data_IF_527734458858
#
_entry.id   IF_527734458858
#
_cell.length_a   1.000
_cell.length_b   1.000
_cell.length_c   1.000
_cell.angle_alpha   90.00
_cell.angle_beta   90.00
_cell.angle_gamma   90.00
#
_symmetry.space_group_name_H-M   'P 1'
#
loop_
_entity.id
_entity.type
_entity.pdbx_description
1 polymer ?
#
# COMPACT_ATOMS: atom_id res chain seq x y z
N UNK A 1 0.16 -19.40 16.83
CA UNK A 1 0.05 -21.09 16.05
C UNK A 1 -0.11 -20.80 15.04
N UNK A 2 0.57 -21.85 14.32
CA UNK A 2 0.80 -22.50 12.83
C UNK A 2 0.65 -23.38 12.32
N UNK A 3 -0.07 -24.07 11.60
CA UNK A 3 -0.13 -25.29 11.07
C UNK A 3 0.05 -25.71 9.74
N UNK A 4 1.11 -26.94 8.95
CA UNK A 4 0.91 -26.79 7.32
C UNK A 4 1.26 -28.70 7.45
N UNK A 5 0.15 -28.71 6.86
CA UNK A 5 0.15 -30.39 6.70
C UNK A 5 0.06 -30.24 5.08
N UNK A 6 1.30 -31.59 4.35
CA UNK A 6 1.60 -31.61 3.49
C UNK A 6 0.16 -32.81 3.35
N UNK A 7 -1.15 -32.20 2.27
CA UNK A 7 -2.25 -33.34 1.94
C UNK A 7 -1.86 -33.90 0.57
N UNK A 8 -0.75 -33.69 -0.21
CA UNK A 8 0.03 -34.91 -0.76
C UNK A 8 1.52 -34.26 -1.47
N UNK A 9 1.96 -35.07 -1.96
CA UNK A 9 3.78 -34.99 -2.13
C UNK A 9 3.99 -33.58 -2.73
N UNK A 10 3.04 -32.61 -3.80
CA UNK A 10 2.55 -31.49 -4.04
C UNK A 10 1.65 -30.32 -3.12
N UNK A 11 1.84 -30.73 -2.45
CA UNK A 11 0.34 -30.29 -2.00
C UNK A 11 0.18 -29.73 -0.57
N UNK A 12 0.53 -28.71 0.05
CA UNK A 12 0.09 -28.03 1.26
C UNK A 12 -0.85 -27.55 1.37
N UNK A 13 -1.36 -27.63 2.85
CA UNK A 13 -2.49 -26.79 3.39
C UNK A 13 -1.70 -26.06 4.54
N UNK A 14 -2.02 -24.61 4.76
CA UNK A 14 -1.59 -24.15 5.98
C UNK A 14 -2.61 -23.45 6.59
N UNK A 15 -2.79 -23.45 7.86
CA UNK A 15 -3.41 -22.45 8.73
C UNK A 15 -2.23 -21.51 9.48
N UNK A 16 -2.77 -20.09 9.84
CA UNK A 16 -2.35 -19.69 10.71
C UNK A 16 -3.45 -18.74 11.75
N UNK A 17 -2.88 -18.72 12.94
CA UNK A 17 -3.62 -18.04 14.37
C UNK A 17 -2.92 -17.65 15.35
N UNK A 18 -3.05 -16.01 15.53
CA UNK A 18 -2.30 -15.30 16.03
C UNK A 18 -2.53 -14.04 17.21
N UNK A 19 -2.45 -13.55 18.30
CA UNK A 19 -2.68 -12.29 18.94
C UNK A 19 -1.58 -11.36 18.69
N UNK A 20 -1.36 -10.24 18.17
CA UNK A 20 -0.45 -9.20 18.09
C UNK A 20 -0.99 -8.29 19.26
N UNK A 21 -0.26 -7.18 19.72
CA UNK A 21 -0.58 -6.61 20.29
C UNK A 21 0.23 -5.32 19.61
N UNK A 22 -0.19 -4.01 19.73
CA UNK A 22 0.45 -2.69 18.93
C UNK A 22 0.39 -1.55 20.26
N UNK A 23 1.11 -1.16 21.14
CA UNK A 23 1.29 -0.10 22.28
C UNK A 23 1.17 1.29 21.10
N UNK A 24 0.04 2.46 21.52
CA UNK A 24 -0.13 3.25 21.21
C UNK A 24 1.17 4.29 20.65
N UNK A 25 0.59 5.00 20.21
CA UNK A 25 2.51 6.30 20.18
C UNK A 25 2.29 6.90 21.48
N UNK A 26 3.77 7.02 21.58
CA UNK A 26 4.18 7.89 22.86
C UNK A 26 3.53 9.33 23.18
N UNK A 27 2.93 9.89 22.16
CA UNK A 27 1.85 10.84 22.16
C UNK A 27 0.72 10.87 22.95
N UNK A 28 -0.01 9.26 22.59
CA UNK A 28 -1.19 9.11 23.01
C UNK A 28 -1.18 8.60 24.42
N UNK A 29 0.16 8.29 25.17
CA UNK A 29 0.31 8.19 26.75
C UNK A 29 0.35 9.31 27.28
N UNK A 30 0.82 10.38 26.61
CA UNK A 30 1.20 11.56 27.25
C UNK A 30 2.98 11.38 28.16
N UNK A 31 3.66 10.83 27.27
CA UNK A 31 5.06 10.43 28.00
C UNK A 31 6.04 11.15 27.43
N UNK A 32 6.06 12.49 28.02
CA UNK A 32 7.19 13.42 27.82
C UNK A 32 7.99 13.90 28.96
N UNK A 33 9.27 14.49 28.76
CA UNK A 33 9.69 14.93 30.38
C UNK A 33 10.51 16.18 30.04
N UNK A 34 9.67 17.01 30.11
CA UNK A 34 10.76 18.69 30.13
C UNK A 34 10.91 19.34 29.08
N UNK A 35 9.99 20.31 28.85
CA UNK A 35 11.22 21.49 28.45
C UNK A 35 11.83 22.19 26.78
N UNK A 36 11.29 21.40 26.10
CA UNK A 36 11.33 21.33 24.31
C UNK A 36 10.07 21.04 23.80
N UNK A 37 9.97 22.43 23.43
CA UNK A 37 8.92 22.18 21.68
C UNK A 37 8.78 21.06 20.63
N UNK A 38 8.21 19.99 21.43
CA UNK A 38 8.38 19.14 19.69
C UNK A 38 7.46 18.03 20.73
N UNK A 39 6.20 18.28 19.90
CA UNK A 39 5.19 17.58 19.89
C UNK A 39 4.96 15.92 20.94
N UNK A 40 4.48 16.61 22.18
CA UNK A 40 4.36 15.85 23.47
C UNK A 40 3.29 16.19 23.51
N UNK A 41 1.56 15.39 23.53
CA UNK A 41 0.20 15.54 23.81
C UNK A 41 -0.17 16.06 25.25
N UNK A 42 1.09 16.89 26.45
CA UNK A 42 -0.42 17.53 27.35
C UNK A 42 0.63 19.13 26.91
N UNK A 43 0.16 19.97 26.73
CA UNK A 43 0.24 20.84 26.65
C UNK A 43 -0.84 22.04 27.49
N UNK A 44 -0.27 23.05 28.17
CA UNK A 44 -0.96 23.80 28.33
C UNK A 44 -0.92 25.33 27.72
N UNK A 45 -2.47 25.40 27.09
CA UNK A 45 -2.41 26.84 26.61
C UNK A 45 -2.01 28.26 27.11
N UNK A 46 -1.05 29.03 26.35
CA UNK A 46 -0.73 30.05 27.24
C UNK A 46 -2.23 31.08 27.72
N UNK A 47 -2.20 31.14 29.11
CA UNK A 47 -3.07 32.37 29.60
C UNK A 47 -4.45 30.82 30.16
N UNK A 48 -4.39 29.96 30.03
CA UNK A 48 -4.79 28.47 30.80
C UNK A 48 -4.48 27.89 31.85
N UNK A 49 -4.68 27.58 33.33
CA UNK A 49 -4.33 26.96 34.25
C UNK A 49 -4.86 25.31 34.02
N UNK A 50 -5.15 24.67 32.92
CA UNK A 50 -5.49 23.47 32.46
C UNK A 50 -4.81 23.16 31.17
N UNK A 51 -5.04 21.46 31.00
CA UNK A 51 -4.46 21.12 29.46
C UNK A 51 -5.46 21.48 28.51
N UNK A 52 -4.89 21.35 27.05
CA UNK A 52 -5.88 21.62 26.06
C UNK A 52 -5.74 19.92 25.85
N UNK A 53 -4.69 19.38 25.64
CA UNK A 53 -4.58 18.00 25.32
C UNK A 53 -3.84 17.34 26.78
N UNK A 54 -4.34 15.98 26.75
CA UNK A 54 -3.92 15.04 28.19
C UNK A 54 -3.82 13.76 28.05
N UNK A 55 -2.64 13.24 27.69
CA UNK A 55 -2.69 11.74 27.01
C UNK A 55 -3.16 10.90 28.22
N UNK A 56 -3.24 9.66 27.79
CA UNK A 56 -4.14 9.15 28.95
C UNK A 56 -2.98 7.53 28.94
N UNK A 57 -2.43 6.88 30.51
CA UNK A 57 -1.87 5.97 30.47
C UNK A 57 -2.04 4.84 30.81
N UNK A 58 -3.73 4.89 30.64
CA UNK A 58 -4.44 3.66 31.28
C UNK A 58 -4.88 3.03 29.38
N UNK A 59 -4.42 4.05 28.69
CA UNK A 59 -4.46 3.20 26.52
C UNK A 59 -3.99 1.96 27.28
N UNK A 60 -4.79 0.50 26.47
CA UNK A 60 -4.44 -0.82 26.46
C UNK A 60 -3.85 -0.70 24.67
N UNK A 61 -2.86 -1.36 24.80
CA UNK A 61 -2.69 -2.08 23.08
C UNK A 61 -3.82 -2.58 22.21
N UNK A 62 -3.62 -1.79 20.87
CA UNK A 62 -4.23 -2.23 20.17
C UNK A 62 -4.07 -3.72 20.06
N UNK A 63 -4.90 -4.58 20.29
CA UNK A 63 -5.37 -5.97 19.56
C UNK A 63 -5.61 -6.58 18.27
N UNK A 64 -5.09 -7.17 17.81
CA UNK A 64 -5.15 -7.47 16.46
C UNK A 64 -5.00 -8.98 16.43
N UNK A 65 -6.38 -9.63 16.26
CA UNK A 65 -6.51 -11.67 16.30
C UNK A 65 -6.22 -11.67 14.84
N UNK A 66 -5.52 -12.45 14.53
CA UNK A 66 -4.98 -12.65 13.04
C UNK A 66 -5.37 -14.14 12.60
N UNK A 67 -6.18 -14.70 11.74
CA UNK A 67 -6.38 -15.92 11.07
C UNK A 67 -6.25 -15.98 9.47
N UNK A 68 -5.55 -16.96 9.28
CA UNK A 68 -5.12 -17.29 7.27
C UNK A 68 -5.55 -18.82 7.24
N UNK A 69 -5.84 -19.08 6.31
CA UNK A 69 -6.41 -20.38 6.05
C UNK A 69 -5.61 -20.22 3.82
N UNK A 70 -4.66 -20.95 3.76
CA UNK A 70 -4.06 -21.20 2.03
C UNK A 70 -3.66 -22.51 2.08
N UNK A 71 -3.59 -22.93 0.58
CA UNK A 71 -3.23 -24.11 -0.41
C UNK A 71 -2.15 -23.39 -0.79
N UNK A 72 -1.08 -24.15 -0.50
CA UNK A 72 0.19 -24.01 -2.06
C UNK A 72 -0.09 -25.60 -2.45
N UNK A 73 0.29 -25.72 -4.20
CA UNK A 73 0.44 -26.56 -4.83
C UNK A 73 1.64 -26.42 -5.72
N UNK A 74 2.59 -26.96 -5.94
CA UNK A 74 3.19 -27.55 -7.17
C UNK A 74 3.17 -28.25 -8.24
N UNK A 75 2.89 -27.21 -9.14
CA UNK A 75 2.54 -27.82 -10.69
C UNK A 75 3.35 -28.07 -11.32
N UNK A 76 4.06 -29.26 -12.11
CA UNK A 76 4.71 -29.76 -13.10
C UNK A 76 6.25 -29.58 -12.76
N UNK A 77 6.47 -29.30 -11.56
CA UNK A 77 7.63 -28.53 -10.46
C UNK A 77 8.16 -27.58 -11.21
N UNK A 78 7.70 -26.64 -11.79
CA UNK A 78 8.00 -25.40 -12.69
C UNK A 78 6.94 -24.19 -12.27
N UNK A 79 5.41 -24.41 -11.80
CA UNK A 79 5.54 -23.54 -10.80
C UNK A 79 4.58 -23.82 -9.53
N UNK A 80 4.52 -22.69 -8.67
CA UNK A 80 3.88 -22.90 -7.13
C UNK A 80 2.70 -22.27 -7.19
N UNK A 81 1.48 -22.56 -6.79
CA UNK A 81 0.46 -21.47 -6.46
C UNK A 81 -0.37 -21.61 -5.15
N UNK A 82 -0.48 -20.23 -4.94
CA UNK A 82 -0.54 -20.48 -3.67
C UNK A 82 -1.75 -19.38 -2.83
N UNK A 83 -2.77 -19.92 -2.72
CA UNK A 83 -4.26 -19.40 -2.59
C UNK A 83 -4.46 -18.88 -0.97
N UNK A 84 -4.41 -18.44 -0.36
CA UNK A 84 -4.49 -17.46 0.96
C UNK A 84 -5.47 -16.66 1.06
N UNK A 85 -6.30 -16.67 1.78
CA UNK A 85 -7.48 -15.82 2.73
C UNK A 85 -7.08 -15.69 4.29
N UNK A 86 -7.41 -14.33 4.43
CA UNK A 86 -6.96 -14.42 5.65
C UNK A 86 -8.27 -13.16 6.42
N UNK A 87 -8.52 -12.77 7.47
CA UNK A 87 -9.03 -12.28 8.22
C UNK A 87 -8.78 -11.65 9.57
N UNK A 88 -8.32 -10.56 10.60
CA UNK A 88 -8.36 -9.87 10.96
C UNK A 88 -9.17 -9.42 11.50
N UNK A 89 -9.43 -9.22 13.45
CA UNK A 89 -10.38 -8.80 14.21
C UNK A 89 -9.67 -7.77 15.12
N UNK A 90 -9.44 -6.43 14.77
CA UNK A 90 -8.73 -5.51 15.73
C UNK A 90 -9.68 -4.73 16.55
N UNK A 91 -8.95 -4.34 17.87
CA UNK A 91 -10.14 -4.23 19.15
C UNK A 91 -8.95 -2.99 19.91
N UNK A 92 -9.41 -2.74 20.80
CA UNK A 92 -8.80 -1.75 21.19
C UNK A 92 -8.48 -0.44 20.51
N UNK A 93 -8.84 -0.02 19.60
CA UNK A 93 -8.19 0.99 18.50
C UNK A 93 -8.21 2.69 19.44
N UNK A 94 -7.14 3.59 19.57
CA UNK A 94 -6.85 4.52 19.88
C UNK A 94 -8.50 5.82 19.28
N UNK A 95 -9.08 6.31 20.17
CA UNK A 95 -10.12 7.24 19.95
C UNK A 95 -9.47 8.50 20.85
N UNK A 96 -10.36 9.83 20.17
CA UNK A 96 -10.47 10.90 21.37
C UNK A 96 -11.53 11.17 21.77
N UNK A 97 -11.50 11.23 23.09
CA UNK A 97 -12.69 11.37 23.87
C UNK A 97 -12.28 13.19 24.59
N UNK A 98 -13.65 14.05 24.54
CA UNK A 98 -12.97 14.96 25.31
C UNK A 98 -13.86 14.89 27.14
N UNK A 99 -12.98 15.52 27.78
CA UNK A 99 -13.40 15.45 29.27
C UNK A 99 -13.79 16.99 29.40
N UNK A 100 -14.76 17.15 30.36
CA UNK A 100 -14.66 18.82 30.97
C UNK A 100 -14.81 18.73 32.72
N UNK A 101 -14.23 19.28 32.84
CA UNK A 101 -13.78 19.82 34.08
C UNK A 101 -14.45 20.72 35.10
N UNK A 102 -14.12 20.60 36.45
CA UNK A 102 -13.94 22.03 37.37
C UNK A 102 -13.15 23.22 36.61
N UNK A 103 -12.41 22.83 36.39
CA UNK A 103 -11.08 23.44 36.12
C UNK A 103 -10.64 24.18 34.27
N UNK A 104 -11.99 23.74 33.26
CA UNK A 104 -11.75 23.21 32.18
C UNK A 104 -12.13 22.35 31.07
N UNK A 105 -11.63 22.05 29.84
CA UNK A 105 -12.56 21.08 29.16
C UNK A 105 -11.29 20.91 28.31
N UNK A 106 -10.43 19.31 28.43
CA UNK A 106 -9.50 18.96 27.71
C UNK A 106 -9.83 17.42 27.23
N UNK A 107 -8.90 17.82 25.84
CA UNK A 107 -9.12 16.41 25.13
C UNK A 107 -8.29 14.98 26.18
N UNK A 108 -8.78 13.82 25.76
CA UNK A 108 -7.78 12.91 26.06
C UNK A 108 -8.09 11.67 25.07
N UNK A 109 -6.92 10.45 25.24
CA UNK A 109 -7.13 9.65 24.42
C UNK A 109 -8.14 8.26 25.12
N UNK A 110 -9.11 7.36 24.46
CA UNK A 110 -9.47 6.27 24.86
C UNK A 110 -9.07 5.22 24.44
N UNK A 111 -9.26 3.76 24.47
CA UNK A 111 -9.57 2.84 23.77
C UNK A 111 -11.31 2.50 23.16
N UNK A 112 -11.28 2.53 22.10
CA UNK A 112 -13.26 2.56 21.86
C UNK A 112 -13.54 2.09 20.29
N UNK A 113 -12.70 2.20 19.38
CA UNK A 113 -13.04 1.46 18.37
C UNK A 113 -12.68 -0.16 17.55
N UNK A 114 -13.14 -0.45 16.79
CA UNK A 114 -13.04 -1.68 16.24
C UNK A 114 -12.85 -1.86 14.90
N UNK A 115 -12.23 -2.78 14.13
CA UNK A 115 -11.68 -2.56 12.39
C UNK A 115 -12.11 -4.10 12.37
N UNK A 116 -12.29 -4.95 11.22
CA UNK A 116 -12.00 -5.99 10.66
C UNK A 116 -11.42 -5.81 9.33
N UNK A 117 -10.63 -6.65 8.64
CA UNK A 117 -9.63 -6.48 7.53
C UNK A 117 -10.16 -8.29 7.17
N UNK A 118 -10.88 -8.62 5.71
CA UNK A 118 -11.23 -9.94 5.16
C UNK A 118 -9.81 -9.28 3.75
N UNK A 119 -9.20 -10.30 3.61
CA UNK A 119 -8.84 -10.41 2.22
C UNK A 119 -8.61 -12.01 1.80
N UNK A 120 -7.86 -11.94 0.72
CA UNK A 120 -7.44 -12.91 -0.71
C UNK A 120 -6.26 -12.43 -1.16
N UNK A 121 -5.59 -13.53 -1.75
CA UNK A 121 -4.41 -13.42 -1.69
C UNK A 121 -4.02 -14.55 -3.00
N UNK A 122 -3.54 -14.31 -4.13
CA UNK A 122 -3.47 -15.62 -5.62
C UNK A 122 -1.96 -15.37 -5.66
N UNK A 123 -1.00 -16.29 -5.25
CA UNK A 123 0.37 -15.79 -6.14
C UNK A 123 1.07 -17.45 -6.61
N UNK A 124 1.65 -16.63 -8.20
CA UNK A 124 1.71 -18.22 -9.04
C UNK A 124 3.67 -17.71 -9.07
N UNK A 125 4.11 -18.59 -8.91
CA UNK A 125 5.57 -18.32 -8.51
C UNK A 125 5.93 -19.10 -9.39
N UNK A 126 6.48 -19.07 -10.61
CA UNK A 126 7.59 -19.57 -11.82
C UNK A 126 8.69 -20.00 -11.12
N UNK A 127 9.69 -21.05 -11.07
CA UNK A 127 10.15 -21.40 -10.33
C UNK A 127 11.11 -21.67 -11.52
N UNK A 128 12.79 -21.27 -11.36
CA UNK A 128 13.95 -21.17 -12.21
C UNK A 128 13.65 -22.32 -12.79
N UNK A 129 13.97 -21.95 -14.32
CA UNK A 129 13.59 -23.19 -15.18
C UNK A 129 15.19 -23.10 -16.51
N UNK A 130 16.11 -23.76 -16.04
CA UNK A 130 17.42 -23.34 -17.17
C UNK A 130 16.99 -24.36 -18.72
N UNK A 131 17.22 -23.50 -19.57
CA UNK A 131 16.61 -24.58 -20.67
C UNK A 131 18.74 -23.95 -21.77
N UNK A 132 18.84 -24.34 -22.78
CA UNK A 132 19.62 -23.97 -23.40
C UNK A 132 19.78 -22.49 -23.84
N UNK A 133 18.54 -21.99 -23.86
CA UNK A 133 18.77 -20.60 -24.54
C UNK A 133 18.75 -19.76 -23.67
N UNK A 134 18.52 -20.09 -22.02
CA UNK A 134 18.94 -19.06 -20.74
C UNK A 134 17.56 -19.80 -19.62
N UNK A 135 17.80 -18.78 -18.50
CA UNK A 135 16.92 -19.08 -17.41
C UNK A 135 15.86 -18.07 -17.22
N UNK A 136 14.68 -18.91 -16.91
CA UNK A 136 13.52 -17.89 -16.92
C UNK A 136 12.82 -18.15 -15.56
N UNK A 137 12.24 -17.37 -14.71
CA UNK A 137 11.70 -17.47 -13.42
C UNK A 137 10.94 -16.28 -13.27
N UNK A 138 10.30 -16.16 -12.10
CA UNK A 138 8.83 -14.99 -12.16
C UNK A 138 8.16 -14.94 -10.79
N UNK A 139 6.97 -14.20 -10.74
CA UNK A 139 6.03 -14.42 -10.19
C UNK A 139 4.80 -13.59 -10.57
N UNK A 140 3.90 -13.82 -10.51
CA UNK A 140 2.04 -13.08 -10.19
C UNK A 140 1.95 -13.32 -9.06
N UNK A 141 1.36 -11.79 -8.37
CA UNK A 141 0.32 -11.81 -6.97
C UNK A 141 -0.44 -10.95 -7.33
N UNK A 142 -2.21 -11.32 -7.00
CA UNK A 142 -3.02 -10.64 -6.89
C UNK A 142 -3.56 -10.28 -5.37
N UNK A 143 -3.73 -9.93 -5.00
CA UNK A 143 -4.23 -9.31 -4.02
C UNK A 143 -5.70 -8.50 -3.99
N UNK A 144 -6.54 -8.51 -2.94
CA UNK A 144 -8.02 -7.93 -2.92
C UNK A 144 -8.42 -8.20 -1.34
N UNK A 145 -9.13 -6.80 -0.60
CA UNK A 145 -9.06 -7.26 0.73
C UNK A 145 -10.04 -5.65 0.38
N UNK A 146 -11.11 -5.69 1.70
CA UNK A 146 -12.21 -5.31 2.39
C UNK A 146 -12.11 -5.28 3.63
N UNK A 147 -12.66 -4.55 4.39
CA UNK A 147 -13.10 -4.25 5.76
C UNK A 147 -13.82 -3.37 6.76
N UNK A 148 -14.13 -3.31 7.77
CA UNK A 148 -15.01 -2.22 8.60
C UNK A 148 -14.00 -1.42 9.57
N UNK A 149 -14.44 -0.09 9.63
CA UNK A 149 -14.03 0.36 10.62
C UNK A 149 -15.21 0.99 11.80
N UNK A 150 -15.16 0.26 12.90
CA UNK A 150 -16.59 0.06 13.45
C UNK A 150 -15.95 0.69 15.13
N UNK A 151 -17.16 1.80 15.26
CA UNK A 151 -17.71 2.52 16.52
C UNK A 151 -17.99 1.74 17.65
N UNK A 152 -17.89 1.11 18.45
CA UNK A 152 -18.49 0.82 19.59
C UNK A 152 -19.54 1.58 20.30
N UNK A 153 -19.64 3.25 20.42
CA UNK A 153 -20.22 3.07 20.63
C UNK A 153 -20.11 3.76 21.84
N UNK A 154 -18.68 4.31 22.30
CA UNK A 154 -18.33 4.86 23.83
C UNK A 154 -18.28 6.16 23.59
N UNK A 155 -17.91 6.88 24.99
CA UNK A 155 -18.18 8.16 25.32
C UNK A 155 -17.28 8.87 24.39
N UNK A 156 -18.33 10.25 23.92
CA UNK A 156 -17.10 11.27 23.71
C UNK A 156 -17.23 12.38 24.09
N UNK A 157 -17.92 12.63 25.23
CA UNK A 157 -17.86 13.62 25.69
C UNK A 157 -18.19 12.85 27.41
N UNK A 158 -17.50 13.44 28.43
CA UNK A 158 -17.63 13.02 29.71
C UNK A 158 -17.84 14.33 30.39
N UNK A 159 -18.66 14.67 31.09
CA UNK A 159 -18.56 16.35 32.19
C UNK A 159 -18.52 15.98 33.30
N UNK A 160 -17.90 17.20 33.82
CA UNK A 160 -17.89 16.93 35.35
C UNK A 160 -19.30 16.69 35.94
N UNK A 161 -20.45 16.94 35.94
CA UNK A 161 -21.69 16.43 36.87
C UNK A 161 -22.21 15.26 36.17
N UNK A 162 -21.13 14.48 35.39
CA UNK A 162 -21.78 12.71 35.64
C UNK A 162 -22.23 12.81 34.69
N UNK A 163 -22.68 13.90 33.40
CA UNK A 163 -23.61 13.17 32.07
C UNK A 163 -22.40 13.08 31.42
N UNK A 164 -23.01 12.15 30.49
CA UNK A 164 -21.85 11.38 29.15
C UNK A 164 -22.58 11.26 27.68
N UNK A 165 -21.97 12.27 27.11
CA UNK A 165 -22.54 11.93 25.72
C UNK A 165 -21.64 10.49 25.25
N UNK A 166 -22.51 9.78 23.95
CA UNK A 166 -21.87 8.94 23.47
C UNK A 166 -21.56 9.57 22.11
N UNK A 167 -20.84 8.62 21.24
CA UNK A 167 -20.71 8.66 19.86
C UNK A 167 -21.75 8.32 18.93
N UNK A 168 -22.22 8.33 17.90
CA UNK A 168 -22.50 7.01 16.71
C UNK A 168 -22.14 6.35 16.97
N UNK A 169 -22.72 4.82 17.19
CA UNK A 169 -21.97 3.49 17.31
C UNK A 169 -22.66 3.04 15.44
N UNK A 170 -21.86 2.25 14.89
CA UNK A 170 -21.91 1.26 13.74
C UNK A 170 -20.57 1.05 12.97
N UNK A 171 -21.21 0.58 11.81
CA UNK A 171 -19.57 0.06 10.93
C UNK A 171 -19.73 0.95 9.45
N UNK A 172 -18.61 1.11 8.97
CA UNK A 172 -18.31 1.78 7.84
C UNK A 172 -17.75 0.64 6.70
N UNK A 173 -17.88 0.49 5.78
CA UNK A 173 -17.38 -0.74 5.13
C UNK A 173 -15.96 0.61 4.12
N UNK A 174 -14.80 -0.57 4.56
CA UNK A 174 -13.65 0.49 3.98
C UNK A 174 -13.41 -0.61 3.08
N UNK A 175 -13.32 -0.08 1.29
CA UNK A 175 -12.76 -0.69 0.36
C UNK A 175 -11.06 -0.47 0.20
N UNK A 176 -10.69 -1.63 -0.22
CA UNK A 176 -9.40 -1.29 -1.09
C UNK A 176 -9.24 -1.53 -3.01
N UNK A 177 -8.25 -1.10 -3.57
CA UNK A 177 -7.84 -1.80 -4.87
C UNK A 177 -7.65 -2.54 -4.76
N UNK A 178 -8.25 -3.25 -5.54
CA UNK A 178 -7.32 -4.96 -6.31
C UNK A 178 -6.26 -4.44 -6.82
N UNK A 179 -4.99 -5.00 -6.49
CA UNK A 179 -3.45 -5.45 -7.12
C UNK A 179 -3.20 -5.79 -7.61
N UNK A 180 -2.53 -6.11 -8.91
CA UNK A 180 -1.35 -6.90 -9.82
C UNK A 180 -0.37 -6.98 -9.36
N UNK A 181 0.30 -7.75 -9.30
CA UNK A 181 2.34 -7.02 -9.46
C UNK A 181 2.56 -8.97 -10.05
N UNK A 182 3.31 -8.28 -11.26
CA UNK A 182 4.32 -9.71 -12.03
C UNK A 182 5.21 -9.33 -12.26
N UNK A 183 6.46 -10.13 -11.92
CA UNK A 183 8.04 -9.65 -12.23
C UNK A 183 8.19 -11.15 -12.50
N UNK A 184 8.81 -10.90 -13.91
CA UNK A 184 9.30 -11.78 -15.19
C UNK A 184 10.73 -11.44 -14.95
N UNK A 185 11.67 -12.45 -15.10
CA UNK A 185 13.09 -12.45 -14.92
C UNK A 185 13.78 -13.42 -15.91
N UNK A 186 14.69 -13.13 -16.68
CA UNK A 186 15.52 -14.08 -17.70
C UNK A 186 16.75 -13.78 -17.87
N UNK A 187 17.66 -14.64 -17.66
CA UNK A 187 19.16 -14.68 -17.93
C UNK A 187 19.50 -15.69 -19.05
N UNK A 188 20.01 -14.80 -20.09
CA UNK A 188 20.97 -15.51 -21.04
C UNK A 188 21.89 -16.44 -20.38
N UNK A 189 22.27 -17.42 -21.16
CA UNK A 189 22.95 -18.64 -21.17
C UNK A 189 24.68 -18.31 -20.77
N UNK A 190 25.07 -18.67 -19.64
CA UNK A 190 26.37 -18.38 -19.80
C UNK A 190 27.89 -18.66 -20.19
N UNK A 191 27.18 -19.69 -21.60
CA UNK A 191 28.26 -20.42 -22.70
C UNK A 191 27.82 -19.81 -23.89
N UNK A 192 26.96 -18.75 -24.39
CA UNK A 192 27.09 -18.85 -25.59
C UNK A 192 27.73 -17.62 -26.25
N UNK A 193 28.55 -18.61 -27.25
CA UNK A 193 29.65 -18.36 -27.75
C UNK A 193 29.32 -17.23 -29.00
N UNK A 194 28.48 -16.94 -29.58
CA UNK A 194 28.02 -15.65 -30.57
C UNK A 194 28.70 -14.60 -29.99
N UNK A 195 28.86 -13.85 -31.15
CA UNK A 195 29.94 -12.11 -31.03
C UNK A 195 30.72 -11.75 -29.58
N UNK A 196 31.81 -13.28 -29.50
CA UNK A 196 33.00 -13.80 -28.48
C UNK A 196 32.10 -13.28 -27.21
N UNK A 197 31.02 -13.65 -27.05
CA UNK A 197 30.57 -13.91 -25.57
C UNK A 197 29.99 -12.69 -25.16
N UNK A 198 29.71 -11.41 -26.39
CA UNK A 198 28.96 -10.72 -25.84
C UNK A 198 27.35 -10.45 -25.02
N UNK A 199 26.68 -11.38 -25.30
CA UNK A 199 25.25 -11.96 -24.97
C UNK A 199 25.18 -12.76 -23.78
N UNK A 200 26.12 -13.38 -22.89
CA UNK A 200 26.21 -14.07 -22.42
C UNK A 200 26.09 -13.59 -20.84
N UNK A 201 25.25 -13.90 -19.68
CA UNK A 201 24.99 -13.48 -18.50
C UNK A 201 24.29 -12.04 -18.47
N UNK A 202 23.81 -11.53 -19.16
CA UNK A 202 22.63 -10.80 -19.56
C UNK A 202 21.10 -11.34 -18.88
N UNK A 203 20.85 -10.30 -17.62
CA UNK A 203 19.66 -10.41 -17.13
C UNK A 203 18.57 -9.56 -17.54
N UNK A 204 17.42 -9.58 -18.10
CA UNK A 204 16.57 -8.81 -18.35
C UNK A 204 15.51 -9.09 -16.75
N UNK A 205 14.61 -8.34 -16.29
CA UNK A 205 14.30 -7.85 -15.43
C UNK A 205 13.17 -7.51 -15.45
N UNK A 206 11.69 -7.50 -16.03
CA UNK A 206 10.51 -6.76 -15.83
C UNK A 206 9.56 -7.43 -14.70
N UNK A 207 9.21 -5.61 -13.75
CA UNK A 207 8.77 -5.66 -13.09
C UNK A 207 6.93 -5.21 -13.42
N UNK A 208 5.72 -5.69 -13.53
CA UNK A 208 4.75 -4.71 -14.13
C UNK A 208 3.50 -4.88 -12.99
N UNK A 209 3.03 -3.61 -12.45
CA UNK A 209 1.84 -3.59 -11.86
C UNK A 209 0.56 -2.67 -12.05
N UNK A 210 -0.44 -3.77 -12.01
CA UNK A 210 -2.04 -3.46 -11.82
C UNK A 210 -2.56 -2.64 -10.91
N UNK A 211 -3.12 -1.43 -10.51
CA UNK A 211 -3.71 -1.31 -9.62
C UNK A 211 -5.36 -0.69 -10.11
N UNK A 212 -6.09 -1.86 -9.56
CA UNK A 212 -7.47 -1.75 -10.82
C UNK A 212 -8.61 -0.77 -9.85
N UNK A 213 -9.31 0.10 -10.50
CA UNK A 213 -10.31 1.17 -10.11
C UNK A 213 -11.32 0.32 -9.10
N UNK A 214 -11.85 1.06 -8.27
CA UNK A 214 -12.81 0.60 -7.29
C UNK A 214 -14.25 1.79 -7.10
N UNK A 215 -14.89 1.56 -7.89
CA UNK A 215 -16.19 2.10 -7.83
C UNK A 215 -16.76 3.21 -5.95
N UNK A 216 -16.31 2.59 -5.01
CA UNK A 216 -16.87 2.89 -3.44
C UNK A 216 -15.45 3.85 -3.02
N UNK A 217 -14.38 3.85 -3.95
CA UNK A 217 -13.32 4.81 -3.64
C UNK A 217 -13.32 6.06 -4.40
N UNK A 218 -13.34 7.24 -3.47
CA UNK A 218 -13.59 8.42 -3.95
C UNK A 218 -12.26 8.82 -5.08
N UNK A 219 -11.14 8.37 -4.43
CA UNK A 219 -10.21 8.67 -5.48
C UNK A 219 -10.38 8.50 -7.55
N UNK A 220 -11.35 7.22 -7.55
CA UNK A 220 -11.22 6.31 -8.63
C UNK A 220 -12.37 6.53 -9.65
N UNK A 221 -13.58 7.18 -9.40
CA UNK A 221 -14.17 7.95 -9.97
C UNK A 221 -14.22 9.25 -10.22
N UNK A 222 -14.77 10.03 -11.44
CA UNK A 222 -15.15 11.37 -11.46
C UNK A 222 -16.61 11.33 -11.36
N UNK A 223 -17.27 12.38 -10.23
CA UNK A 223 -18.64 12.47 -11.08
C UNK A 223 -18.83 13.78 -11.16
N UNK A 224 -19.85 13.56 -12.54
CA UNK A 224 -20.44 14.32 -13.59
C UNK A 224 -21.75 14.20 -13.93
N UNK A 225 -23.06 14.86 -14.00
CA UNK A 225 -24.26 15.20 -14.09
C UNK A 225 -24.89 14.16 -13.14
N UNK A 226 -24.47 13.81 -11.85
CA UNK A 226 -24.79 12.86 -10.98
C UNK A 226 -24.44 11.51 -11.61
N UNK A 227 -23.63 10.69 -12.88
CA UNK A 227 -23.26 9.78 -12.78
C UNK A 227 -21.56 9.55 -12.19
N UNK A 228 -21.28 8.46 -11.70
CA UNK A 228 -19.84 7.98 -11.76
C UNK A 228 -18.47 7.24 -12.90
N UNK A 229 -17.85 8.05 -13.50
CA UNK A 229 -16.91 7.62 -14.58
C UNK A 229 -15.87 7.20 -13.65
N UNK A 230 -15.50 6.33 -14.16
CA UNK A 230 -14.46 4.77 -12.99
C UNK A 230 -13.20 5.13 -14.07
N UNK A 231 -12.40 5.91 -13.41
CA UNK A 231 -11.04 5.44 -14.32
C UNK A 231 -10.61 4.28 -14.73
N UNK A 232 -9.76 4.12 -15.43
CA UNK A 232 -8.55 2.70 -16.09
C UNK A 232 -8.08 2.43 -15.06
N UNK A 233 -7.76 1.65 -15.12
CA UNK A 233 -6.24 1.05 -14.26
C UNK A 233 -4.97 1.28 -14.18
N UNK A 234 -4.62 1.94 -13.26
CA UNK A 234 -3.91 2.61 -12.84
C UNK A 234 -2.19 1.46 -13.38
N UNK A 235 -1.42 1.59 -14.59
CA UNK A 235 -0.59 0.58 -14.76
C UNK A 235 0.44 1.18 -14.83
N UNK A 236 1.87 0.42 -14.55
CA UNK A 236 2.98 0.67 -14.70
C UNK A 236 4.14 -0.24 -14.93
N UNK A 237 4.92 -0.46 -16.15
CA UNK A 237 6.03 -1.60 -16.08
C UNK A 237 7.57 -0.76 -15.84
N UNK A 238 8.34 -1.27 -15.82
CA UNK A 238 9.61 -0.90 -14.89
C UNK A 238 9.90 -2.11 -16.22
N UNK A 239 11.56 -1.61 -16.32
CA UNK A 239 12.32 -2.42 -17.17
C UNK A 239 13.84 -2.54 -16.59
N UNK A 240 14.90 -3.74 -16.52
CA UNK A 240 16.10 -3.45 -15.85
C UNK A 240 16.71 -4.72 -16.85
N UNK A 241 18.03 -3.96 -17.28
CA UNK A 241 18.68 -4.83 -18.04
C UNK A 241 20.05 -4.89 -17.25
N UNK A 242 20.84 -6.02 -17.17
CA UNK A 242 21.90 -6.00 -16.24
C UNK A 242 22.69 -6.75 -17.03
N UNK A 243 24.30 -6.39 -17.26
CA UNK A 243 24.95 -7.41 -17.75
C UNK A 243 26.33 -7.35 -16.46
N UNK A 244 26.67 -9.31 -16.57
CA UNK A 244 27.60 -8.99 -15.40
C UNK A 244 28.88 -9.59 -16.59
N UNK A 245 29.84 -8.89 -15.88
CA UNK A 245 31.13 -9.07 -16.93
C UNK A 245 32.19 -9.29 -15.66
N UNK A 246 32.82 -10.57 -15.82
CA UNK A 246 33.90 -10.98 -14.84
C UNK A 246 35.59 -11.27 -15.18
N UNK A 247 35.99 -9.68 -14.24
CA UNK A 247 37.34 -9.48 -14.98
C UNK A 247 38.32 -10.50 -14.42
N UNK A 248 39.05 -11.02 -15.53
CA UNK A 248 39.87 -12.26 -15.07
C UNK A 248 40.60 -12.04 -14.11
N UNK A 249 41.52 -12.91 -13.50
CA UNK A 249 42.81 -12.97 -12.49
C UNK A 249 42.55 -11.99 -11.34
N UNK A 250 40.99 -11.60 -11.30
CA UNK A 250 40.58 -10.22 -9.82
C UNK A 250 39.79 -10.52 -9.52
N UNK A 251 38.86 -12.08 -9.39
CA UNK A 251 37.71 -12.57 -8.63
C UNK A 251 36.74 -11.35 -8.78
N UNK A 252 36.45 -10.03 -9.29
CA UNK A 252 35.79 -9.36 -9.24
C UNK A 252 34.64 -9.44 -10.63
N UNK A 253 33.87 -8.53 -10.53
CA UNK A 253 32.30 -8.65 -10.91
C UNK A 253 31.99 -7.63 -11.42
N UNK A 254 32.47 -7.05 -12.64
CA UNK A 254 31.38 -5.96 -13.13
C UNK A 254 29.91 -6.00 -14.00
N UNK A 255 28.97 -4.95 -13.05
CA UNK A 255 27.42 -5.17 -13.23
C UNK A 255 26.82 -4.15 -13.59
N UNK A 256 27.51 -3.32 -14.95
CA UNK A 256 26.81 -2.10 -15.71
C UNK A 256 25.43 -2.58 -15.83
N UNK A 257 24.30 -1.94 -15.67
CA UNK A 257 22.65 -2.25 -15.79
C UNK A 257 22.38 -0.46 -15.90
N UNK A 258 20.75 -0.64 -17.03
CA UNK A 258 20.01 0.26 -17.49
C UNK A 258 18.52 0.38 -16.99
N UNK A 259 18.01 0.93 -16.38
CA UNK A 259 16.88 0.09 -15.64
C UNK A 259 16.06 1.82 -16.63
N UNK A 260 14.88 1.37 -16.57
CA UNK A 260 13.76 1.98 -17.65
C UNK A 260 12.31 2.20 -16.91
N UNK A 261 12.52 3.01 -15.52
CA UNK A 261 11.23 3.54 -14.76
C UNK A 261 9.90 3.81 -15.38
N UNK A 262 8.54 3.26 -15.76
CA UNK A 262 7.61 3.77 -16.39
C UNK A 262 7.79 3.33 -17.91
N UNK A 263 8.19 2.52 -18.23
CA UNK A 263 8.40 1.40 -19.59
C UNK A 263 7.52 2.11 -20.57
N UNK A 264 6.70 2.44 -20.57
CA UNK A 264 5.13 2.71 -21.07
C UNK A 264 4.53 4.22 -21.15
N UNK A 265 5.41 4.96 -20.38
CA UNK A 265 4.88 6.26 -19.88
C UNK A 265 3.82 6.59 -19.90
N UNK A 266 3.22 5.64 -18.82
CA UNK A 266 1.51 5.68 -18.56
C UNK A 266 1.19 6.46 -17.40
N UNK A 267 0.03 7.30 -17.84
CA UNK A 267 -0.26 8.45 -16.81
C UNK A 267 -1.23 8.24 -16.10
N UNK A 268 -0.98 8.38 -14.74
CA UNK A 268 -2.26 8.26 -13.60
C UNK A 268 -2.90 9.45 -13.22
N UNK A 269 -4.27 9.51 -13.96
CA UNK A 269 -4.56 10.72 -13.75
C UNK A 269 -5.13 10.91 -11.85
N UNK A 270 -4.87 12.33 -11.50
CA UNK A 270 -5.87 12.64 -10.19
C UNK A 270 -6.97 13.27 -10.43
N UNK A 271 -8.41 12.29 -10.36
CA UNK A 271 -9.56 13.07 -11.06
C UNK A 271 -9.78 14.06 -10.59
N UNK A 272 -9.54 14.19 -8.92
CA UNK A 272 -10.14 15.82 -8.16
C UNK A 272 -9.85 16.66 -8.77
N UNK A 273 -8.60 16.41 -9.52
CA UNK A 273 -7.79 18.09 -10.13
C UNK A 273 -8.86 18.76 -10.99
N UNK A 274 -9.28 17.61 -11.85
CA UNK A 274 -10.23 18.49 -12.83
C UNK A 274 -11.55 18.87 -12.66
N UNK A 275 -11.91 18.64 -11.21
CA UNK A 275 -13.25 18.72 -10.79
C UNK A 275 -13.77 20.39 -10.59
N UNK A 276 -12.12 21.18 -11.03
CA UNK A 276 -12.64 22.62 -11.02
C UNK A 276 -12.21 23.27 -12.10
N UNK A 277 -12.34 22.27 -13.33
CA UNK A 277 -12.03 23.21 -14.50
C UNK A 277 -13.80 23.37 -15.12
N UNK A 278 -13.98 23.66 -16.12
CA UNK A 278 -15.22 24.17 -16.86
C UNK A 278 -16.12 23.12 -16.50
N UNK A 279 -17.47 22.90 -17.03
CA UNK A 279 -18.39 22.72 -17.02
C UNK A 279 -18.40 21.37 -18.43
N UNK A 280 -17.89 22.49 -18.94
CA UNK A 280 -18.11 21.78 -20.58
C UNK A 280 -16.52 20.90 -20.42
N UNK A 281 -15.25 21.42 -20.03
CA UNK A 281 -14.07 20.53 -19.93
C UNK A 281 -14.20 19.38 -18.87
N UNK A 282 -15.48 19.15 -18.09
CA UNK A 282 -15.56 18.42 -17.56
C UNK A 282 -16.21 17.20 -17.88
N UNK A 283 -17.22 17.50 -18.78
CA UNK A 283 -18.10 16.83 -19.38
C UNK A 283 -17.41 16.02 -20.42
N UNK A 284 -16.39 17.00 -21.23
CA UNK A 284 -15.01 16.45 -22.45
C UNK A 284 -14.08 15.02 -21.73
N UNK A 285 -13.93 15.54 -20.49
CA UNK A 285 -12.81 14.89 -19.90
C UNK A 285 -13.84 13.46 -19.28
N UNK A 286 -14.62 13.57 -18.20
CA UNK A 286 -15.67 11.99 -18.28
C UNK A 286 -16.05 11.21 -19.77
N UNK A 287 -16.73 12.04 -20.43
CA UNK A 287 -17.08 11.12 -21.64
C UNK A 287 -16.45 10.98 -22.62
N UNK A 288 -15.04 11.46 -23.15
CA UNK A 288 -13.82 10.87 -23.94
C UNK A 288 -13.35 9.66 -23.01
N UNK A 289 -13.33 9.58 -21.52
CA UNK A 289 -13.15 8.43 -20.93
C UNK A 289 -11.53 8.94 -20.31
N UNK A 290 -11.30 9.80 -20.23
CA UNK A 290 -10.37 10.45 -19.68
C UNK A 290 -9.45 10.57 -20.81
N UNK A 291 -9.38 10.72 -22.01
CA UNK A 291 -8.53 11.45 -22.94
C UNK A 291 -8.35 12.63 -23.24
N UNK A 292 -9.45 13.27 -22.91
CA UNK A 292 -9.33 15.23 -23.07
C UNK A 292 -9.01 15.38 -21.85
N UNK A 293 -8.26 15.89 -21.78
CA UNK A 293 -7.47 16.31 -20.12
C UNK A 293 -7.44 17.84 -19.66
N UNK A 294 -8.01 18.64 -19.20
CA UNK A 294 -8.35 19.89 -19.02
C UNK A 294 -7.10 20.35 -18.40
N UNK A 295 -6.33 21.74 -19.30
CA UNK A 295 -5.23 22.33 -19.15
C UNK A 295 -5.59 23.22 -18.14
N UNK A 296 -6.90 24.28 -17.59
CA UNK A 296 -6.96 25.25 -16.70
C UNK A 296 -8.65 24.84 -15.83
N UNK A 297 -8.42 25.55 -14.91
CA UNK A 297 -9.70 25.40 -14.28
C UNK A 297 -10.73 26.79 -14.61
N UNK A 298 -12.28 26.31 -14.33
CA UNK A 298 -12.86 27.37 -14.47
C UNK A 298 -12.93 28.74 -14.66
N UNK A 299 -11.68 29.19 -13.86
CA UNK A 299 -11.48 30.67 -13.89
C UNK A 299 -9.81 31.19 -14.81
N UNK A 300 -9.43 29.96 -15.12
CA UNK A 300 -8.53 30.28 -16.47
C UNK A 300 -7.66 30.01 -15.76
N UNK A 301 -7.24 29.66 -14.27
CA UNK A 301 -5.86 29.49 -13.82
C UNK A 301 -5.05 27.87 -14.22
N UNK A 302 -3.87 27.83 -14.99
CA UNK A 302 -3.37 26.91 -15.21
C UNK A 302 -3.31 25.70 -14.17
N UNK A 303 -3.78 24.38 -14.74
CA UNK A 303 -3.85 22.89 -13.42
C UNK A 303 -2.46 22.44 -14.11
N UNK A 304 -1.32 22.40 -12.81
CA UNK A 304 -0.34 22.11 -12.93
C UNK A 304 -0.06 20.59 -13.49
N UNK A 305 0.98 20.13 -13.73
CA UNK A 305 0.80 19.10 -13.91
C UNK A 305 1.40 17.86 -12.84
N UNK A 306 1.94 18.68 -12.16
CA UNK A 306 1.92 17.47 -10.55
C UNK A 306 1.04 17.96 -9.62
N UNK A 307 -0.57 18.21 -9.69
CA UNK A 307 -1.84 18.06 -9.79
C UNK A 307 -2.60 17.45 -10.47
N UNK A 308 -2.23 16.80 -11.44
CA UNK A 308 -2.56 16.54 -12.81
C UNK A 308 -2.60 14.65 -12.52
N UNK A 309 -1.33 14.43 -12.21
CA UNK A 309 -0.37 12.96 -12.30
C UNK A 309 -0.06 12.85 -10.76
N UNK A 310 -0.54 11.11 -10.29
CA UNK A 310 -0.23 10.42 -9.11
C UNK A 310 0.80 9.78 -9.24
N UNK A 311 1.81 10.08 -10.54
CA UNK A 311 2.92 9.20 -10.92
C UNK A 311 4.04 9.47 -11.79
N UNK A 312 4.72 9.29 -11.72
CA UNK A 312 6.23 9.99 -12.28
C UNK A 312 5.88 9.73 -13.97
N UNK A 313 6.82 10.40 -14.67
CA UNK A 313 6.83 10.18 -16.02
C UNK A 313 8.41 8.95 -16.40
N UNK A 314 8.30 8.37 -17.77
CA UNK A 314 9.43 7.99 -17.87
C UNK A 314 10.44 8.39 -17.60
N UNK A 315 11.43 7.51 -16.60
CA UNK A 315 12.78 7.72 -16.58
C UNK A 315 13.84 6.76 -16.80
N UNK A 316 14.91 6.81 -17.30
CA UNK A 316 16.36 6.21 -17.44
C UNK A 316 17.14 6.80 -16.58
N UNK A 317 17.38 4.99 -15.87
CA UNK A 317 18.82 5.26 -14.67
C UNK A 317 19.68 4.14 -15.39
N UNK A 318 21.30 4.93 -15.37
CA UNK A 318 22.50 4.43 -15.76
C UNK A 318 23.21 4.13 -14.44
N UNK A 319 23.29 2.39 -14.42
CA UNK A 319 24.05 2.58 -12.56
C UNK A 319 25.25 1.43 -13.33
N UNK A 320 26.30 0.76 -12.55
CA UNK A 320 27.35 0.13 -12.41
C UNK A 320 27.64 -0.61 -10.67
N UNK A 321 27.47 -1.72 -10.50
CA UNK A 321 27.83 -2.25 -9.43
C UNK A 321 29.15 -3.38 -9.55
N UNK A 322 30.15 -3.38 -8.69
CA UNK A 322 31.01 -3.95 -8.13
C UNK A 322 31.15 -4.64 -7.23
N UNK A 323 31.28 -6.24 -7.59
CA UNK A 323 31.15 -7.16 -6.31
C UNK A 323 32.94 -7.72 -6.38
N UNK A 324 33.26 -7.94 -5.10
CA UNK A 324 34.34 -8.30 -5.13
C UNK A 324 34.06 -9.42 -4.33
N UNK A 325 35.06 -10.99 -5.05
CA UNK A 325 34.47 -12.10 -4.43
C UNK A 325 36.17 -12.64 -3.73
#
# INVERSE_FOLDING_TARGET
>A
LGVSHPIDAKTVLHFSYGHFFQRASFGDYGEGTGGGEGSLTTFIVDGTNFPWVLGNRELEPQKTVAYEVGIERNIANFFVLDLTAYYKDIRNTVRVTTIESPFGVYATNSNGNYADVRGAEISLNKLPSRTPIGTIWGYANFTTQTGIDGKSGDPVLISYDGSVRYGGSGDVILHNNPRLKVGLFYKTPGKLNWLAGLFQNITFSLDYQVTYPNEMLRPDYFLYGGKKYLRPADKNANLRIRKDIKIFGTGMVLSPYFEIHNLFNDKWLYLQAFESASVEDQRKFAESGFKYIPSKTATGVTILDMGKYRNLPRSILFGMSIEFN
#
